data_IF_997635303944
#
_entry.id   IF_997635303944
#
_cell.length_a   1.000
_cell.length_b   1.000
_cell.length_c   1.000
_cell.angle_alpha   90.00
_cell.angle_beta   90.00
_cell.angle_gamma   90.00
#
_symmetry.space_group_name_H-M   'P 1'
#
loop_
_entity.id
_entity.type
_entity.pdbx_description
1 polymer ?
#
# COMPACT_ATOMS: atom_id res chain seq x y z
N UNK A 1 -1.38 -13.85 6.19
CA UNK A 1 -1.58 -12.17 5.97
C UNK A 1 -1.45 -11.56 7.37
N UNK A 2 -2.19 -10.49 7.86
CA UNK A 2 -1.44 -9.51 8.65
C UNK A 2 -1.67 -8.18 8.07
N UNK A 3 -1.05 -6.84 9.01
CA UNK A 3 -1.25 -5.56 8.48
C UNK A 3 0.36 -5.29 7.31
N UNK A 4 1.06 -6.24 7.80
CA UNK A 4 2.14 -6.27 6.82
C UNK A 4 2.19 -7.05 5.24
N UNK A 5 1.68 -8.45 5.42
CA UNK A 5 1.38 -9.04 4.42
C UNK A 5 0.21 -9.14 3.68
N UNK A 6 -0.45 -8.70 4.11
CA UNK A 6 -1.94 -8.20 3.33
C UNK A 6 -1.82 -6.73 2.85
N UNK A 7 -1.51 -5.71 3.54
CA UNK A 7 -1.95 -4.16 3.27
C UNK A 7 -0.41 -3.64 2.67
N UNK A 8 0.09 -3.22 3.16
CA UNK A 8 1.64 -3.46 2.74
C UNK A 8 2.62 -3.66 1.60
N UNK A 9 1.95 -4.83 1.45
CA UNK A 9 2.37 -5.77 -0.15
C UNK A 9 2.63 -4.58 -1.16
N UNK A 10 0.94 -4.05 -1.15
CA UNK A 10 0.68 -3.05 -2.33
C UNK A 10 1.91 -1.64 -2.50
N UNK A 11 1.77 -0.98 -1.29
CA UNK A 11 2.89 -0.06 -0.90
C UNK A 11 4.18 0.01 -1.17
N UNK A 12 4.86 -1.61 -0.91
CA UNK A 12 6.02 -1.67 -1.27
C UNK A 12 6.27 -2.06 -2.52
N UNK A 13 5.35 -2.51 -3.17
CA UNK A 13 5.45 -2.80 -4.78
C UNK A 13 5.44 -1.46 -5.39
N UNK A 14 4.40 -0.30 -5.00
CA UNK A 14 4.34 0.87 -5.41
C UNK A 14 6.11 1.95 -5.45
N UNK A 15 6.34 1.38 -4.15
CA UNK A 15 8.08 2.12 -4.08
C UNK A 15 8.50 1.45 -4.64
N UNK A 16 8.88 0.20 -4.98
CA UNK A 16 10.04 -0.09 -5.74
C UNK A 16 9.69 -0.02 -7.42
N UNK A 17 8.60 -0.02 -7.87
CA UNK A 17 7.73 0.48 -9.03
C UNK A 17 8.62 2.06 -9.48
N UNK A 18 8.35 3.08 -8.28
CA UNK A 18 8.37 4.01 -8.53
C UNK A 18 10.13 4.42 -8.71
N UNK A 19 10.78 4.16 -7.68
CA UNK A 19 12.37 4.51 -7.89
C UNK A 19 12.51 3.52 -8.79
N UNK A 20 12.46 2.80 -9.70
CA UNK A 20 13.24 1.45 -10.03
C UNK A 20 14.23 0.69 -9.34
N UNK A 21 14.04 0.47 -8.29
CA UNK A 21 15.16 -0.38 -7.36
C UNK A 21 14.93 -0.91 -6.45
N UNK A 22 15.17 -1.82 -5.77
CA UNK A 22 15.23 -3.20 -4.68
C UNK A 22 15.31 -2.01 -3.51
N UNK A 23 14.14 -3.02 -2.48
CA UNK A 23 14.84 -2.83 -0.79
C UNK A 23 15.69 -3.57 -0.22
N UNK A 24 16.08 -2.16 0.50
CA UNK A 24 17.70 -2.61 0.97
C UNK A 24 17.16 -3.02 2.35
N UNK A 25 16.74 -2.21 3.18
CA UNK A 25 16.41 -2.43 4.68
C UNK A 25 15.26 -1.77 5.04
N UNK A 26 14.13 -2.22 5.95
CA UNK A 26 13.06 -2.14 6.25
C UNK A 26 13.06 -1.77 8.14
N UNK A 27 12.60 -0.77 8.45
CA UNK A 27 12.49 -0.94 10.09
C UNK A 27 10.79 -0.15 10.49
N UNK A 28 10.31 -1.14 10.88
CA UNK A 28 8.86 -0.98 11.04
C UNK A 28 8.15 -1.43 12.15
N UNK A 29 7.06 -0.52 12.37
CA UNK A 29 6.34 -0.16 14.11
C UNK A 29 4.89 -1.14 13.62
N UNK A 30 4.28 -0.58 14.47
CA UNK A 30 2.53 -0.73 14.72
C UNK A 30 2.18 -1.09 16.09
N UNK A 31 0.74 -1.15 16.49
CA UNK A 31 -0.06 -1.00 17.63
C UNK A 31 -1.65 -1.81 17.48
N UNK A 32 -1.92 -2.18 18.33
CA UNK A 32 -3.85 -2.41 17.95
C UNK A 32 -3.77 -1.33 19.01
N UNK A 33 -5.07 -0.87 18.24
CA UNK A 33 -5.22 0.68 18.59
C UNK A 33 -7.51 0.07 18.80
N UNK A 34 -7.67 -0.52 18.09
CA UNK A 34 -9.17 -1.22 17.98
C UNK A 34 -9.64 -2.40 18.21
N UNK A 35 -9.00 -3.19 17.39
CA UNK A 35 -9.33 -4.42 17.05
C UNK A 35 -8.63 -5.51 18.14
N UNK A 36 -9.11 -5.51 19.21
CA UNK A 36 -8.25 -6.62 20.40
C UNK A 36 -7.98 -7.97 19.37
N UNK A 37 -8.43 -8.31 18.58
CA UNK A 37 -7.94 -9.79 17.85
C UNK A 37 -6.33 -9.37 17.15
N UNK A 38 -6.09 -8.48 16.86
CA UNK A 38 -4.73 -8.53 16.55
C UNK A 38 -3.92 -8.65 17.76
N UNK A 39 -4.26 -8.33 18.56
CA UNK A 39 -3.09 -8.53 20.06
C UNK A 39 -2.93 -10.42 20.06
N UNK A 40 -4.18 -10.98 20.05
CA UNK A 40 -4.12 -12.48 19.80
C UNK A 40 -3.47 -13.29 18.79
N UNK A 41 -3.42 -12.34 17.62
CA UNK A 41 -2.30 -12.80 16.58
C UNK A 41 -1.37 -12.23 16.02
N UNK A 42 -0.42 -11.74 17.55
CA UNK A 42 0.56 -11.22 17.43
C UNK A 42 0.54 -10.26 16.32
N UNK A 43 -0.33 -9.29 16.10
CA UNK A 43 -0.04 -8.20 14.48
C UNK A 43 -0.47 -7.01 15.09
N UNK A 44 -0.98 -5.91 14.08
CA UNK A 44 -1.40 -4.83 14.26
C UNK A 44 -2.74 -4.27 13.89
N UNK A 45 -3.35 -3.54 14.04
CA UNK A 45 -4.40 -2.50 13.10
C UNK A 45 -3.58 -1.23 12.78
N UNK A 46 -2.89 -0.67 13.01
CA UNK A 46 -2.37 0.18 12.78
C UNK A 46 -0.76 -0.10 12.88
N UNK A 47 -0.21 0.15 11.43
CA UNK A 47 1.28 0.02 10.81
C UNK A 47 2.14 0.93 10.29
N UNK A 48 3.10 1.12 10.77
CA UNK A 48 4.38 2.10 9.42
C UNK A 48 5.28 1.40 9.83
N UNK A 49 6.12 1.41 7.73
CA UNK A 49 7.56 1.21 7.97
C UNK A 49 8.40 2.43 7.50
N UNK A 50 9.64 2.55 7.27
CA UNK A 50 10.57 3.54 6.80
C UNK A 50 11.01 2.06 5.37
N UNK A 51 11.83 2.40 4.89
CA UNK A 51 11.99 1.62 3.61
C UNK A 51 13.39 2.14 2.96
N UNK A 52 14.55 1.74 3.14
CA UNK A 52 15.55 2.15 2.17
C UNK A 52 15.63 1.27 0.95
N UNK A 53 16.20 2.04 -0.44
CA UNK A 53 15.94 1.23 -1.21
C UNK A 53 17.62 0.77 -1.42
N UNK A 54 17.71 0.13 -2.42
CA UNK A 54 19.85 0.03 -2.83
C UNK A 54 20.12 1.38 -3.84
N UNK A 55 18.91 1.90 -4.16
CA UNK A 55 19.57 3.42 -5.12
C UNK A 55 19.98 3.84 -4.12
N UNK A 56 19.76 3.99 -2.78
CA UNK A 56 19.36 5.67 -1.89
C UNK A 56 18.21 6.13 -1.78
N UNK A 57 17.26 5.56 -2.22
CA UNK A 57 15.96 6.51 -2.34
C UNK A 57 15.11 5.74 -1.19
N UNK A 58 14.09 6.57 -0.43
CA UNK A 58 13.58 6.40 0.92
C UNK A 58 12.42 6.01 0.60
N UNK A 59 11.44 5.44 1.44
CA UNK A 59 10.18 5.01 1.16
C UNK A 59 9.32 5.34 2.88
N UNK A 60 8.21 5.54 2.59
CA UNK A 60 7.35 5.57 3.74
C UNK A 60 6.12 5.22 4.00
N UNK A 61 5.42 4.19 4.44
CA UNK A 61 4.46 3.92 4.76
C UNK A 61 3.82 3.35 5.60
N UNK A 62 2.21 4.27 5.75
CA UNK A 62 1.41 4.16 6.86
C UNK A 62 0.03 3.08 6.51
N UNK A 63 -0.62 2.18 7.24
CA UNK A 63 -1.52 1.51 7.07
C UNK A 63 -2.16 1.22 7.87
N UNK A 64 -3.38 1.31 7.84
CA UNK A 64 -4.47 1.15 8.96
C UNK A 64 -5.78 0.52 8.84
N UNK A 65 -6.30 -0.28 9.30
CA UNK A 65 -7.75 -0.76 9.65
C UNK A 65 -8.67 0.00 10.23
N UNK A 66 -8.62 1.51 10.52
CA UNK A 66 -9.32 2.15 11.90
C UNK A 66 -9.60 3.73 11.01
N UNK A 67 -9.17 3.56 9.21
CA UNK A 67 -9.67 4.80 8.91
C UNK A 67 -11.54 5.13 8.68
N UNK A 68 -11.59 5.91 9.39
CA UNK A 68 -13.37 6.37 9.17
C UNK A 68 -14.01 7.01 8.22
N UNK A 69 -12.94 7.23 7.46
CA UNK A 69 -13.38 7.63 6.16
C UNK A 69 -13.31 6.31 4.60
N UNK A 70 -13.51 5.33 5.45
CA UNK A 70 -14.00 3.88 4.40
C UNK A 70 -12.30 3.78 3.94
N UNK A 71 -12.27 3.26 2.48
CA UNK A 71 -10.85 2.39 1.78
C UNK A 71 -10.29 4.31 1.33
N UNK A 72 -9.59 4.40 1.97
CA UNK A 72 -8.25 5.73 1.50
C UNK A 72 -6.81 5.10 1.45
N UNK A 73 -6.09 5.26 0.06
CA UNK A 73 -4.96 5.22 -0.25
C UNK A 73 -4.37 6.41 -1.11
N UNK A 74 -3.23 6.83 -0.60
CA UNK A 74 -3.01 7.99 -1.43
C UNK A 74 -1.42 7.74 -1.26
N UNK A 75 -0.56 8.23 -2.35
CA UNK A 75 0.72 8.43 -2.60
C UNK A 75 1.36 9.53 -2.71
N UNK A 76 2.25 9.94 -2.00
CA UNK A 76 3.11 11.30 -2.51
C UNK A 76 4.71 10.65 -2.71
N UNK A 77 5.28 11.07 -3.92
CA UNK A 77 6.36 11.23 -4.49
C UNK A 77 7.25 12.23 -4.81
N UNK A 78 8.25 12.64 -3.92
CA UNK A 78 9.20 13.81 -4.02
C UNK A 78 10.26 13.23 -4.24
N UNK A 79 10.35 14.17 -5.84
CA UNK A 79 11.51 14.25 -7.06
C UNK A 79 12.17 15.19 -6.64
N UNK A 80 13.85 15.10 -7.64
CA UNK A 80 14.20 16.60 -7.46
C UNK A 80 13.70 17.63 -8.44
N UNK A 81 13.03 17.50 -9.09
CA UNK A 81 12.17 18.54 -10.01
C UNK A 81 10.84 18.48 -9.99
N UNK A 82 9.90 18.13 -8.89
CA UNK A 82 8.80 18.17 -8.45
C UNK A 82 7.91 17.24 -7.38
N UNK A 83 7.17 17.23 -7.40
CA UNK A 83 6.03 16.52 -6.31
C UNK A 83 4.99 15.57 -7.02
N UNK A 84 4.86 14.38 -6.90
CA UNK A 84 3.43 14.23 -7.48
C UNK A 84 2.74 13.77 -6.43
N UNK A 85 1.35 13.81 -6.38
CA UNK A 85 0.15 13.17 -5.42
C UNK A 85 -0.57 12.90 -5.85
N UNK A 86 -1.13 11.48 -5.40
CA UNK A 86 -2.10 10.60 -6.47
C UNK A 86 -3.08 10.45 -5.25
N UNK A 87 -4.45 9.93 -5.78
CA UNK A 87 -5.37 9.82 -4.89
C UNK A 87 -5.74 10.28 -3.42
N UNK A 88 -4.79 11.45 -3.58
CA UNK A 88 -5.39 12.44 -2.54
C UNK A 88 -7.06 12.49 -2.01
N UNK A 89 -7.16 11.44 -1.35
CA UNK A 89 -8.95 11.76 -0.77
C UNK A 89 -10.14 11.24 -2.26
N UNK A 90 -10.16 9.87 -1.54
CA UNK A 90 -10.97 9.29 -2.67
C UNK A 90 -12.55 9.78 -2.00
N UNK A 91 -12.76 10.85 -2.75
CA UNK A 91 -14.38 11.23 -2.90
C UNK A 91 -14.94 10.11 -3.75
N UNK A 92 -16.43 9.29 -3.49
CA UNK A 92 -16.70 8.80 -4.33
C UNK A 92 -17.15 9.06 -5.65
N UNK A 93 -17.81 10.93 -5.41
CA UNK A 93 -18.61 11.40 -6.61
C UNK A 93 -18.05 13.04 -6.37
N UNK A 94 -18.68 13.83 -7.32
CA UNK A 94 -18.52 15.38 -6.71
C UNK A 94 -19.79 16.24 -5.80
N UNK A 95 -20.36 15.45 -5.56
CA UNK A 95 -21.39 15.68 -4.53
C UNK A 95 -20.28 16.32 -3.14
N UNK A 96 -20.73 17.78 -2.71
CA UNK A 96 -20.41 18.09 -1.73
C UNK A 96 -22.17 18.70 -1.04
N UNK A 97 -22.11 17.99 0.13
CA UNK A 97 -23.54 18.33 1.29
C UNK A 97 -23.36 19.05 1.93
N UNK A 98 -24.01 20.15 1.76
CA UNK A 98 -23.85 21.43 2.24
C UNK A 98 -25.33 21.78 3.60
N UNK A 99 -25.21 21.53 4.82
CA UNK A 99 -25.93 21.65 5.79
C UNK A 99 -26.05 22.43 7.08
N UNK A 100 -26.96 22.60 8.14
CA UNK A 100 -26.44 23.23 9.15
C UNK A 100 -25.64 22.60 10.01
N UNK A 101 -24.82 21.52 9.77
CA UNK A 101 -23.51 20.72 10.28
C UNK A 101 -22.18 20.88 9.21
N UNK A 102 -21.94 22.07 8.45
CA UNK A 102 -21.45 22.34 8.02
C UNK A 102 -21.21 21.22 6.74
N UNK A 103 -20.20 21.22 5.73
CA UNK A 103 -19.85 20.89 4.49
C UNK A 103 -19.37 19.21 4.96
N UNK A 104 -19.42 18.30 3.84
CA UNK A 104 -19.25 16.71 4.19
C UNK A 104 -19.49 16.51 2.44
N UNK A 105 -18.28 15.46 2.34
CA UNK A 105 -18.28 14.32 1.30
C UNK A 105 -18.21 13.36 1.31
N UNK A 106 -19.40 12.22 0.58
CA UNK A 106 -18.83 10.81 0.11
C UNK A 106 -17.75 10.22 -0.04
N UNK A 107 -17.56 9.32 0.65
CA UNK A 107 -16.15 8.20 0.07
C UNK A 107 -16.41 6.78 0.07
N UNK A 108 -16.00 5.79 -0.52
CA UNK A 108 -15.75 4.96 -1.13
C UNK A 108 -15.86 3.95 0.43
N UNK A 109 -16.77 3.23 0.23
CA UNK A 109 -17.01 3.00 2.26
C UNK A 109 -16.07 1.36 1.81
N UNK A 110 -15.31 0.74 1.04
CA UNK A 110 -14.24 -0.85 0.32
C UNK A 110 -14.10 -0.27 -0.38
N UNK A 111 -12.91 -0.84 -0.46
CA UNK A 111 -12.13 -1.63 -1.55
C UNK A 111 -12.31 -2.06 -2.98
N UNK A 112 -13.61 -2.82 -2.85
CA UNK A 112 -13.87 -3.59 -4.05
C UNK A 112 -14.55 -2.35 -5.28
N UNK A 113 -15.40 -1.49 -4.18
CA UNK A 113 -16.34 -0.34 -5.01
C UNK A 113 -15.13 0.96 -5.71
N UNK A 114 -14.36 1.22 -4.37
CA UNK A 114 -13.15 1.90 -4.72
C UNK A 114 -12.30 1.77 -6.07
N UNK A 115 -11.70 0.15 -6.33
CA UNK A 115 -11.10 -0.31 -7.24
C UNK A 115 -11.91 -0.91 -8.65
N UNK A 116 -13.04 -0.67 -8.35
CA UNK A 116 -13.95 -1.32 -9.33
C UNK A 116 -13.22 -1.42 -11.25
N UNK A 117 -12.61 -0.27 -10.99
CA UNK A 117 -12.14 -0.04 -12.99
C UNK A 117 -10.60 -0.52 -12.76
N UNK A 118 -9.73 -0.48 -12.08
CA UNK A 118 -8.63 -1.35 -11.93
C UNK A 118 -8.69 -2.93 -11.93
N UNK A 119 -9.72 -3.75 -11.15
CA UNK A 119 -9.67 -4.53 -11.49
C UNK A 119 -10.16 -5.23 -12.73
N UNK A 120 -11.01 -4.39 -13.44
CA UNK A 120 -11.48 -4.89 -14.84
C UNK A 120 -10.29 -5.04 -15.61
N UNK A 121 -9.53 -3.00 -15.03
CA UNK A 121 -8.35 -3.10 -16.61
C UNK A 121 -7.30 -4.19 -16.25
N UNK A 122 -7.24 -4.85 -14.77
CA UNK A 122 -6.49 -5.58 -14.36
C UNK A 122 -6.99 -7.32 -15.45
N UNK A 123 -7.64 -7.65 -15.33
CA UNK A 123 -8.28 -8.60 -15.96
C UNK A 123 -8.47 -8.36 -17.68
N UNK A 124 -8.58 -7.52 -18.01
CA UNK A 124 -8.71 -6.59 -19.57
C UNK A 124 -7.11 -6.74 -19.73
N UNK A 125 -5.90 -6.66 -19.18
CA UNK A 125 -4.77 -6.86 -19.00
C UNK A 125 -4.03 -8.07 -19.57
N UNK A 126 -4.78 -8.97 -18.88
CA UNK A 126 -4.37 -10.32 -18.30
C UNK A 126 -5.07 -11.73 -19.43
N UNK A 127 -6.78 -11.23 -20.43
CA UNK A 127 -6.34 -11.87 -20.69
C UNK A 127 -6.23 -11.70 -22.47
N UNK A 128 -5.59 -10.19 -22.37
CA UNK A 128 -4.98 -9.74 -23.72
C UNK A 128 -3.61 -10.64 -23.99
N UNK A 129 -2.56 -10.26 -22.96
CA UNK A 129 -1.65 -11.30 -22.64
C UNK A 129 -1.66 -12.76 -23.32
N UNK A 130 -2.89 -13.52 -22.41
CA UNK A 130 -3.64 -14.66 -23.00
C UNK A 130 -3.52 -15.26 -24.13
N UNK A 131 -4.51 -13.78 -24.89
CA UNK A 131 -5.08 -14.21 -26.29
C UNK A 131 -3.74 -13.83 -27.51
N UNK A 132 -2.82 -12.98 -26.67
CA UNK A 132 -1.56 -12.67 -27.68
C UNK A 132 -0.05 -13.52 -27.55
N UNK A 133 -0.76 -14.10 -26.34
CA UNK A 133 0.82 -15.11 -25.67
C UNK A 133 1.95 -14.32 -25.66
N UNK A 134 1.45 -13.54 -24.78
CA UNK A 134 3.18 -12.11 -24.06
C UNK A 134 2.79 -12.65 -22.47
N UNK A 135 3.66 -11.41 -22.31
CA UNK A 135 3.48 -11.18 -20.82
C UNK A 135 3.96 -10.20 -20.60
N UNK A 136 3.63 -9.89 -19.20
CA UNK A 136 3.63 -8.49 -18.87
C UNK A 136 5.31 -8.01 -18.54
N UNK A 137 5.96 -7.11 -19.29
CA UNK A 137 7.20 -6.18 -19.20
C UNK A 137 7.73 -5.82 -17.01
N UNK A 138 6.62 -5.65 -16.70
CA UNK A 138 6.86 -5.03 -15.68
C UNK A 138 6.19 -5.05 -14.20
N UNK A 139 5.85 -6.41 -14.46
CA UNK A 139 5.17 -7.35 -13.10
C UNK A 139 5.58 -9.06 -13.23
N UNK A 140 6.17 -9.82 -12.76
CA UNK A 140 6.95 -10.45 -12.86
C UNK A 140 6.53 -11.47 -11.75
N UNK A 141 7.11 -12.84 -11.50
CA UNK A 141 6.92 -13.66 -10.31
C UNK A 141 8.14 -12.72 -9.26
N UNK A 142 9.09 -12.63 -10.04
CA UNK A 142 10.67 -12.28 -9.08
C UNK A 142 9.58 -10.59 -8.12
N UNK A 143 8.87 -9.75 -8.90
CA UNK A 143 8.18 -8.67 -8.16
C UNK A 143 7.58 -8.91 -7.41
N UNK A 144 6.69 -10.25 -7.62
CA UNK A 144 5.87 -10.41 -6.29
C UNK A 144 6.45 -11.50 -5.00
N UNK A 145 7.94 -11.85 -5.25
CA UNK A 145 8.58 -12.71 -4.63
C UNK A 145 9.53 -11.35 -3.69
N UNK A 146 9.34 -10.39 -4.39
CA UNK A 146 10.78 -9.33 -4.03
C UNK A 146 9.98 -8.82 -2.67
N UNK A 147 8.80 -7.85 -3.36
CA UNK A 147 7.58 -7.56 -2.23
C UNK A 147 7.37 -8.31 -1.32
N UNK A 148 7.03 -10.05 -1.22
CA UNK A 148 6.11 -10.30 -0.15
C UNK A 148 7.61 -10.52 0.67
N UNK A 149 8.80 -11.09 0.25
CA UNK A 149 10.32 -10.53 1.31
C UNK A 149 10.96 -9.83 1.91
N UNK A 150 10.33 -8.52 1.54
CA UNK A 150 9.93 -7.13 1.90
C UNK A 150 8.87 -6.88 2.75
N UNK A 151 7.91 -7.28 2.97
CA UNK A 151 7.28 -7.49 3.17
C UNK A 151 6.62 -8.49 5.28
N UNK A 152 7.57 -9.41 4.71
CA UNK A 152 8.20 -10.37 5.61
C UNK A 152 8.99 -9.92 6.59
N UNK A 153 9.72 -9.05 6.22
CA UNK A 153 10.69 -8.69 7.02
C UNK A 153 10.21 -7.29 7.43
N UNK A 154 9.51 -6.51 7.27
CA UNK A 154 8.60 -5.22 8.08
C UNK A 154 8.37 -6.32 8.87
N UNK A 155 7.47 -7.43 8.91
CA UNK A 155 6.94 -8.69 10.42
C UNK A 155 7.54 -8.14 10.78
N UNK A 156 8.97 -9.12 10.84
CA UNK A 156 10.10 -9.27 11.44
C UNK A 156 10.65 -8.06 12.60
N UNK A 157 10.68 -7.13 11.72
CA UNK A 157 10.91 -5.81 12.18
C UNK A 157 10.37 -5.35 12.92
N UNK A 158 8.75 -5.58 13.36
CA UNK A 158 7.69 -5.02 14.11
C UNK A 158 7.89 -5.84 15.21
N UNK A 159 7.87 -7.06 15.00
CA UNK A 159 8.47 -7.78 15.55
C UNK A 159 9.90 -7.80 17.18
N UNK A 160 10.97 -7.63 16.22
CA UNK A 160 11.97 -7.59 17.04
C UNK A 160 12.43 -6.19 17.45
N UNK A 161 11.40 -5.23 16.89
CA UNK A 161 11.93 -3.57 17.25
C UNK A 161 13.49 -2.99 16.40
N UNK A 162 13.58 -4.15 15.60
CA UNK A 162 14.79 -3.40 14.88
C UNK A 162 14.54 -3.50 13.35
N UNK A 163 15.94 -2.33 12.63
CA UNK A 163 16.17 -2.50 11.45
C UNK A 163 16.58 -3.93 10.83
N UNK A 164 16.27 -4.35 9.54
CA UNK A 164 16.27 -5.80 9.29
C UNK A 164 17.09 -5.40 7.23
N UNK A 165 17.93 -5.64 7.24
CA UNK A 165 18.55 -5.98 5.68
C UNK A 165 17.59 -7.18 4.85
N UNK A 166 17.02 -6.76 3.40
CA UNK A 166 16.39 -7.73 2.56
C UNK A 166 18.01 -8.58 2.38
N UNK A 167 17.55 -9.99 2.33
CA UNK A 167 18.57 -10.72 1.70
C UNK A 167 18.53 -11.44 0.27
#
# INVERSE_FOLDING_TARGET
GGQYLDMCVHDIDLIRWFTGSDVKNVWAIGGVFEFDLYKELNDADNAAATIQMENGAMGFMFTNRTHAAGSNVETEIIGTHGTLRIANVGAKNLLNIVDEHGSREEYYPDFMSRWHEAFVAEMVAFTGHVRDNTKPADLTVYDGTAVSEAAYRCKESFETGKMLPIR
#
